data_IF_921448930388
#
_entry.id   IF_921448930388
#
_cell.length_a   1.000
_cell.length_b   1.000
_cell.length_c   1.000
_cell.angle_alpha   90.00
_cell.angle_beta   90.00
_cell.angle_gamma   90.00
#
_symmetry.space_group_name_H-M   'P 1'
#
loop_
_entity.id
_entity.type
_entity.pdbx_description
1 polymer ?
#
# COMPACT_ATOMS: atom_id res chain seq x y z
N UNK A 1 -26.35 -54.03 -41.49
CA UNK A 1 -26.04 -52.68 -41.68
C UNK A 1 -24.55 -52.62 -41.44
N UNK A 2 -24.24 -51.94 -42.59
CA UNK A 2 -22.87 -51.67 -43.40
C UNK A 2 -21.82 -51.08 -42.21
N UNK A 3 -20.97 -51.39 -42.40
CA UNK A 3 -19.67 -50.61 -41.28
C UNK A 3 -19.55 -49.08 -41.40
N UNK A 4 -19.97 -48.59 -41.94
CA UNK A 4 -20.37 -47.23 -43.03
C UNK A 4 -21.38 -46.83 -41.66
N UNK A 5 -22.70 -47.36 -41.88
CA UNK A 5 -23.87 -46.48 -41.25
C UNK A 5 -23.40 -46.95 -39.50
N UNK A 6 -22.27 -47.49 -39.06
CA UNK A 6 -22.55 -47.78 -37.62
C UNK A 6 -21.58 -46.54 -37.02
N UNK A 7 -20.70 -46.06 -38.27
CA UNK A 7 -19.90 -44.61 -37.74
C UNK A 7 -20.50 -43.40 -38.18
N UNK A 8 -21.48 -43.33 -38.94
CA UNK A 8 -22.26 -42.04 -38.61
C UNK A 8 -23.19 -42.09 -37.48
N UNK A 9 -23.71 -42.80 -37.24
CA UNK A 9 -24.50 -42.96 -35.81
C UNK A 9 -23.41 -42.91 -34.59
N UNK A 10 -22.52 -43.15 -34.00
CA UNK A 10 -21.35 -42.68 -33.45
C UNK A 10 -20.95 -41.10 -33.71
N UNK A 11 -20.68 -40.72 -34.66
CA UNK A 11 -20.66 -39.57 -34.81
C UNK A 11 -21.58 -38.34 -34.30
N UNK A 12 -22.84 -38.59 -34.54
CA UNK A 12 -23.73 -37.94 -34.35
C UNK A 12 -24.23 -38.12 -32.54
N UNK A 13 -23.38 -39.18 -32.23
CA UNK A 13 -23.68 -38.96 -30.67
C UNK A 13 -22.62 -38.28 -29.67
N UNK A 14 -21.50 -38.26 -30.35
CA UNK A 14 -20.66 -37.28 -29.86
C UNK A 14 -20.31 -36.29 -30.11
N UNK A 15 -21.51 -35.54 -31.06
CA UNK A 15 -21.38 -34.03 -31.05
C UNK A 15 -22.17 -33.02 -30.46
N UNK A 16 -23.15 -34.00 -29.25
CA UNK A 16 -23.96 -32.90 -28.67
C UNK A 16 -23.66 -32.92 -27.05
N UNK A 17 -22.61 -33.57 -26.63
CA UNK A 17 -22.17 -33.85 -25.19
C UNK A 17 -20.78 -32.48 -25.05
N UNK A 18 -20.42 -32.01 -25.65
CA UNK A 18 -19.31 -30.65 -25.42
C UNK A 18 -19.46 -29.50 -25.69
N UNK A 19 -21.07 -29.23 -25.79
CA UNK A 19 -21.63 -27.91 -25.50
C UNK A 19 -22.07 -27.90 -23.93
N UNK A 20 -21.31 -27.28 -22.60
CA UNK A 20 -21.83 -27.61 -21.78
C UNK A 20 -20.80 -27.08 -21.06
N UNK A 21 -20.02 -26.24 -20.09
CA UNK A 21 -19.22 -25.85 -19.31
C UNK A 21 -17.73 -25.59 -19.91
N UNK A 22 -17.81 -24.24 -20.75
CA UNK A 22 -17.14 -23.41 -20.69
C UNK A 22 -18.00 -22.13 -19.98
N UNK A 23 -18.26 -22.38 -18.71
CA UNK A 23 -18.19 -20.95 -18.01
C UNK A 23 -16.69 -20.45 -18.21
N UNK A 24 -16.47 -19.34 -19.29
CA UNK A 24 -15.89 -18.78 -18.51
C UNK A 24 -16.08 -17.79 -17.09
N UNK A 25 -15.59 -18.44 -16.17
CA UNK A 25 -15.36 -17.63 -14.51
C UNK A 25 -14.35 -16.65 -15.32
N UNK A 26 -15.28 -15.43 -14.99
CA UNK A 26 -14.15 -14.30 -14.99
C UNK A 26 -13.87 -14.11 -13.77
N UNK A 27 -13.01 -14.83 -13.26
CA UNK A 27 -12.19 -14.71 -11.89
C UNK A 27 -12.60 -12.97 -11.80
N UNK A 28 -13.34 -12.32 -11.04
CA UNK A 28 -13.62 -11.27 -10.62
C UNK A 28 -12.03 -10.83 -9.81
N UNK A 29 -11.74 -9.74 -10.20
CA UNK A 29 -10.11 -9.23 -9.99
C UNK A 29 -10.91 -9.12 -8.60
N UNK A 30 -9.99 -9.82 -7.43
CA UNK A 30 -10.53 -9.91 -6.14
C UNK A 30 -10.09 -8.13 -5.64
N UNK A 31 -10.38 -6.99 -5.29
CA UNK A 31 -10.25 -5.97 -4.72
C UNK A 31 -8.93 -5.52 -4.72
N UNK A 32 -7.77 -5.18 -4.89
CA UNK A 32 -6.65 -5.32 -4.24
C UNK A 32 -6.55 -4.17 -2.99
N UNK A 33 -5.76 -4.02 -2.13
CA UNK A 33 -5.85 -3.04 -0.66
C UNK A 33 -3.96 -3.18 -0.81
N UNK A 34 -3.63 -1.60 -0.35
CA UNK A 34 -2.50 -1.85 -0.03
C UNK A 34 -2.13 -1.49 1.86
N UNK A 35 -1.13 -2.27 2.44
CA UNK A 35 -1.06 -2.33 3.44
C UNK A 35 0.48 -1.93 3.87
N UNK A 36 1.02 -0.83 4.62
CA UNK A 36 2.02 -0.60 4.84
C UNK A 36 2.83 -1.70 6.00
N UNK A 37 3.74 -2.15 5.48
CA UNK A 37 4.61 -2.98 6.40
C UNK A 37 6.00 -2.75 6.59
N UNK A 38 6.75 -3.43 8.08
CA UNK A 38 7.99 -2.81 8.51
C UNK A 38 8.69 -3.73 9.39
N UNK A 39 9.60 -4.19 9.15
CA UNK A 39 10.57 -5.80 10.71
C UNK A 39 11.15 -4.27 11.26
N UNK A 40 11.45 -4.42 12.60
CA UNK A 40 12.16 -3.36 13.34
C UNK A 40 12.90 -4.15 14.55
N UNK A 41 13.80 -3.96 14.77
CA UNK A 41 15.12 -4.36 15.95
C UNK A 41 15.53 -3.46 16.84
N UNK A 42 14.86 -2.50 16.96
CA UNK A 42 14.74 -1.52 17.90
C UNK A 42 15.47 -1.03 19.10
N UNK A 43 14.33 -2.50 19.90
CA UNK A 43 15.07 -2.52 21.68
C UNK A 43 16.54 -3.17 21.12
N UNK A 44 17.07 -3.71 20.39
CA UNK A 44 18.42 -3.93 20.42
C UNK A 44 19.56 -2.84 19.20
N UNK A 45 18.75 -1.74 19.14
CA UNK A 45 19.84 -0.71 18.52
C UNK A 45 19.86 -1.58 16.91
N UNK A 46 19.23 -2.34 16.63
CA UNK A 46 20.09 -3.00 15.06
C UNK A 46 18.74 -1.98 14.16
N UNK A 47 18.54 -1.34 13.97
CA UNK A 47 17.58 -0.59 12.87
C UNK A 47 16.10 -1.26 12.81
N UNK A 48 16.06 -0.91 11.43
CA UNK A 48 15.66 -1.74 10.76
C UNK A 48 15.79 -3.24 9.86
N UNK A 49 15.37 -3.98 9.74
CA UNK A 49 15.36 -5.25 9.05
C UNK A 49 15.45 -5.20 7.40
N UNK A 50 13.47 -4.69 7.50
CA UNK A 50 12.80 -4.39 6.03
C UNK A 50 12.44 -2.63 6.72
N UNK A 51 13.09 -1.76 5.99
CA UNK A 51 12.57 -0.16 6.05
C UNK A 51 10.90 -0.29 6.25
N UNK A 52 10.08 0.84 6.17
CA UNK A 52 8.67 0.78 5.83
C UNK A 52 8.47 0.40 3.89
N UNK A 53 7.58 0.04 3.65
CA UNK A 53 7.26 -0.70 2.32
C UNK A 53 5.67 -0.32 2.02
N UNK A 54 5.07 -0.27 0.97
CA UNK A 54 3.76 -0.71 0.83
C UNK A 54 3.52 -1.73 -0.15
N UNK A 55 2.71 -2.67 0.68
CA UNK A 55 2.67 -4.00 -0.17
C UNK A 55 1.28 -4.12 -0.33
N UNK A 56 0.74 -4.62 -1.82
CA UNK A 56 -0.14 -5.09 -2.34
C UNK A 56 -0.69 -6.50 -2.30
N UNK A 57 -1.99 -6.28 -1.21
CA UNK A 57 -2.61 -8.16 -1.22
C UNK A 57 -4.10 -7.85 -1.63
N UNK A 58 -4.60 -8.77 -1.50
CA UNK A 58 -6.38 -9.30 -2.05
C UNK A 58 -6.77 -8.42 -0.54
N UNK A 59 -8.15 -7.93 -1.01
CA UNK A 59 -9.22 -7.83 -0.04
C UNK A 59 -9.57 -8.85 0.94
N UNK A 60 -9.69 -9.13 2.02
CA UNK A 60 -9.38 -10.61 2.62
C UNK A 60 -8.78 -10.79 3.19
N UNK A 61 -7.41 -10.61 2.93
CA UNK A 61 -6.10 -11.25 3.85
C UNK A 61 -6.20 -10.43 4.62
N UNK A 62 -5.24 -11.83 5.61
CA UNK A 62 -4.62 -11.75 7.13
C UNK A 62 -2.77 -10.79 7.18
N UNK A 63 -2.92 -10.01 7.77
CA UNK A 63 -1.38 -10.08 8.46
C UNK A 63 -0.34 -10.91 7.84
N UNK A 64 -0.52 -12.21 7.90
CA UNK A 64 0.47 -13.18 7.27
C UNK A 64 0.72 -13.10 6.06
N UNK A 65 -0.38 -12.60 4.77
CA UNK A 65 -0.32 -12.43 3.69
C UNK A 65 0.87 -11.39 3.12
N UNK A 66 0.66 -10.05 4.34
CA UNK A 66 1.36 -9.25 3.79
C UNK A 66 3.16 -9.86 4.29
N UNK A 67 3.25 -10.09 5.35
CA UNK A 67 4.49 -10.67 5.69
C UNK A 67 5.20 -11.49 5.18
N UNK A 68 4.19 -12.78 3.54
CA UNK A 68 4.89 -13.61 2.80
C UNK A 68 5.33 -13.11 1.71
N UNK A 69 4.39 -12.39 1.60
CA UNK A 69 5.43 -11.01 0.13
C UNK A 69 6.01 -10.21 0.20
N UNK A 70 6.08 -9.97 1.75
CA UNK A 70 7.23 -9.01 1.96
C UNK A 70 9.20 -10.16 2.09
N UNK A 71 8.44 -11.12 2.90
CA UNK A 71 9.60 -12.04 2.90
C UNK A 71 10.16 -12.83 1.54
N UNK A 72 9.24 -13.08 0.29
CA UNK A 72 9.51 -13.17 -0.53
C UNK A 72 9.74 -12.29 -1.31
N UNK A 73 9.50 -11.00 -1.24
CA UNK A 73 10.15 -9.69 -2.07
C UNK A 73 11.78 -9.38 -1.48
N UNK A 74 11.81 -9.54 -0.29
CA UNK A 74 13.06 -9.09 0.19
C UNK A 74 14.13 -10.59 0.43
N UNK A 75 13.70 -11.74 0.31
CA UNK A 75 14.26 -13.21 0.45
C UNK A 75 14.42 -13.47 1.84
N UNK A 76 13.76 -13.29 2.95
CA UNK A 76 13.49 -13.37 3.87
C UNK A 76 13.21 -14.84 4.62
N UNK A 77 14.42 -15.50 5.01
CA UNK A 77 13.95 -17.07 6.22
C UNK A 77 13.26 -17.04 7.19
N UNK A 78 11.73 -16.89 7.15
CA UNK A 78 11.19 -16.78 8.38
C UNK A 78 11.05 -18.29 8.92
N UNK A 79 11.18 -18.52 10.21
CA UNK A 79 11.42 -19.66 10.59
C UNK A 79 9.93 -19.38 11.68
N UNK A 80 9.00 -20.49 11.42
CA UNK A 80 7.58 -20.63 12.50
C UNK A 80 8.36 -21.59 13.48
N UNK A 81 7.21 -21.31 14.97
CA UNK A 81 7.41 -22.28 15.97
C UNK A 81 6.17 -23.13 15.17
N UNK A 82 6.72 -24.57 15.84
CA UNK A 82 5.72 -25.70 15.98
C UNK A 82 4.40 -25.85 17.02
N UNK A 83 4.21 -24.66 17.15
CA UNK A 83 2.53 -24.12 17.97
C UNK A 83 1.83 -22.74 16.69
N UNK A 84 1.51 -23.23 15.91
CA UNK A 84 1.00 -22.58 14.97
C UNK A 84 1.37 -21.33 14.30
N UNK A 85 1.20 -20.09 13.74
CA UNK A 85 1.62 -19.20 12.90
C UNK A 85 2.62 -17.91 14.13
N UNK A 86 3.25 -18.47 15.20
CA UNK A 86 4.24 -17.54 15.77
C UNK A 86 5.71 -17.77 15.43
N UNK A 87 6.08 -16.41 14.81
CA UNK A 87 7.62 -15.96 14.61
C UNK A 87 8.37 -16.74 15.45
N UNK A 88 9.53 -17.60 15.23
CA UNK A 88 9.94 -18.18 16.00
C UNK A 88 11.47 -17.29 15.97
N UNK A 89 12.18 -17.67 14.47
CA UNK A 89 13.04 -16.75 14.39
C UNK A 89 13.41 -16.30 13.03
N UNK A 90 13.96 -15.20 12.49
CA UNK A 90 14.00 -14.63 11.18
C UNK A 90 15.85 -14.77 10.83
N UNK A 91 16.06 -15.78 9.87
CA UNK A 91 17.51 -15.88 9.53
C UNK A 91 17.81 -14.81 8.85
N UNK A 92 19.55 -14.66 9.11
CA UNK A 92 20.20 -13.28 8.55
C UNK A 92 19.66 -12.36 9.33
N UNK A 93 19.08 -11.86 10.60
CA UNK A 93 18.37 -11.08 10.78
C UNK A 93 18.96 -10.12 12.39
N UNK A 94 19.93 -10.91 12.90
CA UNK A 94 20.68 -10.09 13.71
C UNK A 94 22.30 -10.31 13.08
N UNK A 95 22.50 -8.75 13.34
CA UNK A 95 24.28 -8.40 13.39
C UNK A 95 25.35 -9.34 14.27
N UNK A 96 24.77 -9.03 15.24
CA UNK A 96 26.06 -9.40 16.77
C UNK A 96 26.14 -8.55 16.67
N UNK A 97 25.93 -6.97 16.38
CA UNK A 97 26.06 -5.60 17.47
C UNK A 97 24.84 -5.03 17.71
N UNK A 98 25.00 -5.01 19.31
CA UNK A 98 23.78 -4.60 20.03
C UNK A 98 24.40 -3.28 20.73
N UNK A 99 23.20 -2.21 20.51
CA UNK A 99 22.90 -1.13 21.55
C UNK A 99 21.14 -1.09 21.95
N UNK A 100 21.06 -1.79 22.97
CA UNK A 100 19.96 -2.02 24.10
C UNK A 100 19.84 -0.55 24.55
N UNK A 101 18.34 -0.26 24.07
CA UNK A 101 18.46 1.63 24.92
C UNK A 101 18.48 1.57 26.36
N UNK A 102 18.81 2.54 26.45
CA UNK A 102 18.85 2.53 28.27
C UNK A 102 17.82 2.32 28.70
N UNK A 103 16.96 2.70 28.59
CA UNK A 103 15.33 2.74 29.38
C UNK A 103 15.11 1.22 29.20
N UNK A 104 15.72 0.28 28.31
CA UNK A 104 15.41 -1.28 28.35
C UNK A 104 16.49 -1.70 29.46
N UNK A 105 17.49 -1.04 29.79
CA UNK A 105 18.54 -2.00 30.62
C UNK A 105 18.12 -1.36 31.93
N UNK A 106 17.62 -0.30 31.89
CA UNK A 106 16.79 0.12 33.51
C UNK A 106 15.98 -0.99 33.99
N UNK A 107 15.09 -1.86 32.55
CA UNK A 107 14.06 -2.09 33.50
C UNK A 107 14.36 -2.68 34.62
N UNK A 108 13.16 -3.09 35.65
CA UNK A 108 13.22 -4.58 36.98
C UNK A 108 13.35 -5.63 36.27
N UNK A 109 14.03 -6.54 37.25
CA UNK A 109 14.21 -7.77 36.86
C UNK A 109 13.00 -8.16 37.45
N UNK A 110 12.47 -9.33 36.31
CA UNK A 110 11.33 -10.48 37.05
C UNK A 110 11.55 -11.15 37.50
N UNK A 111 10.71 -11.52 38.56
CA UNK A 111 10.83 -12.98 39.41
C UNK A 111 9.65 -13.51 39.54
N UNK A 112 9.31 -15.12 38.56
CA UNK A 112 8.60 -15.61 38.30
C UNK A 112 8.49 -16.84 38.89
N UNK A 113 7.29 -17.52 39.46
CA UNK A 113 7.21 -18.82 39.58
C UNK A 113 6.60 -19.76 38.76
N UNK A 114 6.99 -20.45 38.08
CA UNK A 114 5.66 -20.85 36.79
C UNK A 114 5.62 -22.49 37.43
N UNK A 115 5.81 -22.51 38.31
CA UNK A 115 5.30 -24.11 39.21
C UNK A 115 6.34 -25.11 39.22
N UNK A 116 7.36 -25.17 38.66
CA UNK A 116 8.81 -25.81 38.55
C UNK A 116 10.11 -24.99 39.31
N UNK A 117 9.84 -24.41 39.60
CA UNK A 117 10.96 -23.51 40.56
C UNK A 117 11.15 -21.73 40.02
N UNK A 118 11.47 -21.07 40.93
CA UNK A 118 11.51 -19.63 40.76
C UNK A 118 12.80 -19.40 39.54
N UNK A 119 12.14 -18.34 38.39
CA UNK A 119 12.97 -17.98 37.41
C UNK A 119 13.55 -16.67 37.67
N UNK A 120 14.65 -16.15 37.30
CA UNK A 120 14.75 -14.35 37.85
C UNK A 120 15.49 -14.23 36.32
N UNK A 121 15.10 -13.15 35.96
CA UNK A 121 15.38 -12.53 34.38
C UNK A 121 15.86 -11.31 34.69
N UNK A 122 16.89 -11.11 34.60
CA UNK A 122 17.58 -9.57 34.54
C UNK A 122 17.06 -8.67 33.13
N UNK A 123 17.30 -7.75 33.39
CA UNK A 123 17.45 -6.99 31.74
C UNK A 123 17.83 -7.08 31.22
N UNK A 124 18.78 -7.29 29.69
CA UNK A 124 19.45 -7.57 28.96
C UNK A 124 20.36 -6.01 28.49
N UNK A 125 21.96 -6.29 28.56
CA UNK A 125 22.70 -5.29 28.80
C UNK A 125 23.22 -5.52 27.19
N UNK A 126 24.41 -4.28 26.74
CA UNK A 126 24.90 -3.83 25.65
C UNK A 126 26.41 -5.06 25.67
N UNK A 127 26.34 -6.20 26.96
CA UNK A 127 27.16 -6.90 27.04
C UNK A 127 26.28 -8.67 27.07
N UNK A 128 25.03 -8.45 27.00
CA UNK A 128 24.23 -9.82 26.55
C UNK A 128 24.91 -10.00 24.69
N UNK A 129 24.81 -11.54 25.32
CA UNK A 129 24.83 -11.93 23.54
C UNK A 129 23.89 -13.19 23.00
N UNK A 130 23.94 -13.21 21.60
CA UNK A 130 23.03 -14.62 21.56
C UNK A 130 23.43 -15.63 21.01
N UNK A 131 23.68 -16.31 22.60
CA UNK A 131 23.75 -17.95 22.59
C UNK A 131 23.31 -18.70 22.12
N UNK A 132 22.06 -18.78 21.68
CA UNK A 132 20.98 -19.62 21.19
C UNK A 132 21.34 -20.41 19.40
N UNK A 133 21.82 -19.05 18.77
CA UNK A 133 21.81 -19.65 17.74
C UNK A 133 23.45 -19.45 17.65
N UNK A 134 23.88 -20.38 17.07
CA UNK A 134 25.39 -20.92 16.33
C UNK A 134 25.55 -20.61 14.85
N UNK A 135 24.20 -20.78 14.40
CA UNK A 135 24.57 -20.29 13.07
C UNK A 135 23.51 -19.95 12.13
N UNK A 136 23.79 -19.41 11.29
CA UNK A 136 22.72 -18.15 10.13
C UNK A 136 22.34 -17.09 10.92
N UNK A 137 22.55 -16.27 11.72
CA UNK A 137 22.98 -14.98 12.45
C UNK A 137 21.45 -14.93 12.83
N UNK A 138 20.44 -16.08 13.18
CA UNK A 138 18.87 -15.73 13.41
C UNK A 138 18.93 -15.17 14.57
N UNK A 139 17.90 -14.15 14.60
CA UNK A 139 16.96 -13.55 15.41
C UNK A 139 15.73 -14.00 15.69
N UNK A 140 15.55 -14.01 17.30
CA UNK A 140 14.16 -14.89 17.55
C UNK A 140 14.46 -14.79 18.70
N UNK A 141 12.80 -16.02 18.96
CA UNK A 141 12.87 -15.85 20.48
C UNK A 141 13.57 -16.98 21.24
N UNK A 142 14.36 -15.83 22.34
CA UNK A 142 15.23 -16.02 23.53
C UNK A 142 16.63 -15.38 23.06
N UNK A 143 16.90 -14.85 21.99
CA UNK A 143 18.30 -13.74 21.71
C UNK A 143 18.41 -12.62 22.37
N UNK A 144 19.19 -12.85 22.98
CA UNK A 144 19.92 -11.89 23.76
C UNK A 144 19.52 -11.83 25.61
N UNK A 145 17.90 -12.58 25.96
CA UNK A 145 17.59 -12.24 26.57
C UNK A 145 16.31 -13.64 26.35
N UNK A 146 16.16 -14.84 27.49
CA UNK A 146 15.08 -15.49 27.66
C UNK A 146 13.70 -15.26 27.17
N UNK A 147 13.29 -13.87 27.21
CA UNK A 147 11.96 -13.01 27.01
C UNK A 147 11.72 -12.66 26.08
N UNK A 148 12.88 -12.45 25.62
CA UNK A 148 12.80 -11.98 24.09
C UNK A 148 12.40 -12.86 22.84
N UNK A 149 11.28 -11.76 21.61
CA UNK A 149 10.73 -12.49 20.56
C UNK A 149 10.35 -11.99 19.92
N UNK A 150 9.71 -11.87 18.41
CA UNK A 150 8.75 -11.04 17.46
C UNK A 150 7.62 -11.21 17.68
N UNK A 151 7.16 -9.74 18.10
CA UNK A 151 5.65 -9.06 17.97
C UNK A 151 5.47 -8.50 17.38
N UNK A 152 4.06 -8.09 16.93
CA UNK A 152 3.45 -7.25 15.59
C UNK A 152 2.74 -6.59 16.29
N UNK A 153 1.98 -4.85 15.93
CA UNK A 153 1.16 -4.20 15.39
C UNK A 153 0.68 -3.94 14.60
N UNK A 154 -0.86 -3.61 14.64
CA UNK A 154 -1.43 -3.40 13.58
C UNK A 154 -2.22 -1.74 13.68
N UNK A 155 -1.72 -0.66 13.45
CA UNK A 155 -2.04 0.37 13.84
C UNK A 155 -1.90 1.10 14.88
N UNK A 156 -0.60 0.47 14.93
CA UNK A 156 0.04 1.00 16.96
C UNK A 156 -0.83 0.62 18.13
N UNK A 157 -1.50 -1.21 17.76
CA UNK A 157 -1.98 -1.90 18.67
C UNK A 157 -1.66 -3.12 18.46
N UNK A 158 -1.73 -3.82 19.43
CA UNK A 158 -1.28 -4.77 19.63
C UNK A 158 -2.44 -5.93 19.44
N UNK A 159 -2.44 -6.75 18.56
CA UNK A 159 -3.77 -7.93 18.04
C UNK A 159 -3.63 -8.76 19.44
N UNK A 160 -4.56 -9.15 19.48
CA UNK A 160 -5.15 -10.47 20.36
C UNK A 160 -4.74 -12.40 19.78
N UNK A 161 -4.30 -11.68 18.59
CA UNK A 161 -4.45 -13.05 17.64
C UNK A 161 -2.76 -13.15 16.80
N UNK A 162 -2.78 -14.45 16.49
CA UNK A 162 -1.86 -14.58 15.46
C UNK A 162 -1.76 -14.04 14.45
N UNK A 163 -0.74 -13.77 13.08
CA UNK A 163 -0.58 -12.66 11.97
C UNK A 163 -1.61 -13.69 10.77
N UNK A 164 -1.35 -14.91 11.14
CA UNK A 164 -2.68 -15.77 10.03
C UNK A 164 -3.76 -15.37 10.55
N UNK A 165 -4.50 -14.73 11.49
CA UNK A 165 -6.20 -14.96 11.99
C UNK A 165 -6.04 -13.24 12.24
N UNK A 166 -5.26 -12.31 12.06
CA UNK A 166 -5.51 -10.92 12.10
C UNK A 166 -6.04 -10.16 10.53
N UNK A 167 -7.13 -9.78 10.01
CA UNK A 167 -7.82 -9.73 8.99
C UNK A 167 -6.78 -8.41 8.59
N UNK A 168 -6.37 -7.73 7.81
CA UNK A 168 -5.83 -6.50 7.05
C UNK A 168 -6.94 -5.63 6.66
N UNK A 169 -7.12 -4.22 6.27
CA UNK A 169 -8.05 -3.48 5.84
C UNK A 169 -6.39 -2.47 5.19
N UNK A 170 -7.05 -1.40 3.86
CA UNK A 170 -6.19 -0.64 2.64
C UNK A 170 -5.78 0.20 3.54
N UNK A 171 -4.97 0.53 3.83
CA UNK A 171 -4.40 1.59 4.30
C UNK A 171 -3.90 1.33 5.70
N UNK A 172 -3.83 0.21 6.62
CA UNK A 172 -3.56 -0.54 7.75
C UNK A 172 -1.72 -0.26 7.79
N UNK A 173 -1.36 -0.13 9.23
CA UNK A 173 -0.20 0.03 9.45
C UNK A 173 0.39 -1.17 10.07
N UNK A 174 1.22 -2.17 9.60
CA UNK A 174 2.00 -3.20 10.43
C UNK A 174 3.12 -3.21 10.84
N UNK A 175 3.77 -3.57 11.73
CA UNK A 175 5.32 -3.38 12.44
C UNK A 175 5.49 -4.66 13.21
N UNK A 176 5.91 -5.58 12.56
CA UNK A 176 6.84 -6.85 12.95
C UNK A 176 8.39 -6.13 13.70
N UNK A 177 7.91 -6.58 15.13
CA UNK A 177 9.09 -5.65 16.42
C UNK A 177 9.28 -6.73 17.05
N UNK A 178 10.85 -6.94 17.06
CA UNK A 178 11.68 -7.72 17.74
C UNK A 178 11.54 -6.82 19.22
N UNK A 179 11.05 -7.98 20.28
CA UNK A 179 11.24 -7.52 21.69
C UNK A 179 12.26 -8.60 22.23
N UNK A 180 13.21 -7.47 22.80
CA UNK A 180 14.25 -8.02 23.63
C UNK A 180 14.42 -8.51 24.38
N UNK A 181 12.97 -7.74 25.53
CA UNK A 181 12.91 -8.16 27.28
C UNK A 181 11.22 -7.82 27.52
N UNK A 182 11.20 -8.46 28.75
CA UNK A 182 10.05 -8.66 29.55
C UNK A 182 8.52 -9.00 28.69
N UNK A 183 8.60 -9.87 27.33
CA UNK A 183 7.79 -10.45 27.01
C UNK A 183 6.73 -9.33 26.11
N UNK A 184 7.93 -8.12 25.65
CA UNK A 184 6.89 -7.68 24.57
C UNK A 184 6.36 -5.91 25.26
N UNK A 185 6.71 -6.38 26.80
CA UNK A 185 6.49 -4.48 27.54
C UNK A 185 7.62 -3.80 26.90
N UNK A 186 8.42 -4.09 26.84
CA UNK A 186 9.65 -3.53 25.95
C UNK A 186 9.27 -2.59 25.04
N UNK A 187 7.93 -3.29 24.06
CA UNK A 187 7.45 -2.39 22.82
C UNK A 187 6.13 -2.03 23.28
N UNK A 188 5.64 -2.12 24.59
CA UNK A 188 4.44 -0.85 25.03
C UNK A 188 3.13 -2.35 24.81
N UNK A 189 3.21 -3.68 24.77
CA UNK A 189 2.31 -4.53 24.63
C UNK A 189 2.17 -4.72 26.41
N UNK A 190 1.19 -5.02 26.66
CA UNK A 190 0.27 -5.51 28.14
C UNK A 190 1.24 -6.28 28.83
N UNK A 191 1.61 -5.88 29.69
CA UNK A 191 3.14 -6.82 30.73
C UNK A 191 1.66 -7.96 31.62
N UNK A 192 2.28 -8.95 31.50
CA UNK A 192 2.02 -9.85 32.81
C UNK A 192 2.74 -10.14 33.67
N UNK A 193 4.11 -9.87 33.71
CA UNK A 193 5.10 -9.78 34.98
C UNK A 193 4.45 -8.72 36.14
N UNK A 194 4.78 -8.70 37.20
CA UNK A 194 4.43 -8.53 38.38
C UNK A 194 5.95 -6.87 38.42
N UNK A 195 5.66 -5.90 38.47
CA UNK A 195 6.28 -4.65 38.76
C UNK A 195 7.02 -4.53 37.51
N UNK A 196 6.28 -4.67 36.58
CA UNK A 196 7.04 -4.52 35.03
C UNK A 196 5.77 -3.39 34.44
N UNK A 197 6.08 -2.10 34.54
CA UNK A 197 5.77 -1.49 33.67
C UNK A 197 5.79 -1.02 31.99
N UNK A 198 5.02 -1.79 31.46
CA UNK A 198 4.71 -1.43 30.01
C UNK A 198 5.45 -0.22 29.21
N UNK A 199 6.49 -0.30 28.50
CA UNK A 199 6.76 0.62 27.70
C UNK A 199 6.34 1.78 27.14
N UNK A 200 6.19 3.61 27.04
CA UNK A 200 5.02 4.40 27.09
C UNK A 200 6.17 5.52 25.45
N UNK A 201 5.96 3.99 24.36
CA UNK A 201 6.43 4.58 22.79
C UNK A 201 5.72 5.58 22.39
N UNK A 202 5.86 5.94 21.18
CA UNK A 202 5.00 7.09 20.62
C UNK A 202 4.61 6.57 19.40
N UNK A 203 3.35 6.85 18.64
CA UNK A 203 2.79 6.33 17.54
C UNK A 203 3.39 6.23 16.62
N UNK A 204 3.95 6.06 15.79
CA UNK A 204 5.00 6.04 14.68
C UNK A 204 4.07 5.51 13.72
N UNK A 205 2.99 5.17 13.36
CA UNK A 205 2.03 4.63 12.29
C UNK A 205 1.98 5.73 10.78
N UNK A 206 1.29 7.37 11.24
CA UNK A 206 1.57 8.10 10.60
C UNK A 206 2.85 8.49 9.67
N UNK A 207 4.46 8.64 10.49
CA UNK A 207 5.37 8.64 9.73
C UNK A 207 5.89 7.47 9.20
N UNK A 208 5.44 5.93 9.49
CA UNK A 208 5.81 4.71 8.98
C UNK A 208 5.09 4.78 7.55
N UNK A 209 3.74 4.79 7.42
CA UNK A 209 3.41 5.50 6.16
C UNK A 209 3.87 6.44 5.07
N UNK A 210 3.89 7.39 5.71
CA UNK A 210 4.46 8.44 5.02
C UNK A 210 6.00 8.31 4.17
N UNK A 211 7.02 7.48 5.32
CA UNK A 211 8.05 6.91 5.09
C UNK A 211 8.09 6.06 3.29
N UNK A 212 6.95 5.11 3.70
CA UNK A 212 6.77 3.43 2.90
C UNK A 212 6.09 4.07 1.48
N UNK A 213 5.42 5.42 1.49
CA UNK A 213 4.98 6.28 -0.06
C UNK A 213 5.98 7.57 -0.34
N UNK A 214 7.09 7.60 -0.12
CA UNK A 214 7.97 8.68 -0.11
C UNK A 214 9.11 7.94 -1.08
N UNK A 215 9.15 8.41 -2.41
CA UNK A 215 10.00 7.46 -3.25
C UNK A 215 11.57 8.47 -2.76
N UNK A 216 12.48 7.42 -3.34
CA UNK A 216 13.98 8.47 -2.38
C UNK A 216 14.67 9.01 -3.72
N UNK A 217 13.76 9.51 -4.33
CA UNK A 217 14.52 10.44 -5.01
C UNK A 217 13.39 11.68 -5.35
N UNK A 218 13.33 13.10 -5.12
CA UNK A 218 14.51 13.07 -4.82
C UNK A 218 14.49 13.90 -2.67
N UNK A 219 13.95 12.64 -2.77
CA UNK A 219 13.77 13.20 -1.22
C UNK A 219 14.30 12.62 -0.09
N UNK A 220 15.94 11.93 -0.38
CA UNK A 220 16.66 10.47 -0.17
C UNK A 220 16.84 10.96 1.47
N UNK A 221 17.25 12.60 1.56
CA UNK A 221 17.87 13.13 3.12
C UNK A 221 17.08 13.22 4.27
N UNK A 222 15.83 13.53 3.44
CA UNK A 222 14.61 13.87 4.35
C UNK A 222 13.94 12.34 4.76
N UNK A 223 13.66 11.87 3.80
CA UNK A 223 13.57 10.40 4.12
C UNK A 223 14.48 9.45 4.61
N UNK A 224 15.69 9.58 5.07
CA UNK A 224 16.59 9.11 6.01
C UNK A 224 16.95 9.55 6.94
N UNK A 225 16.51 10.81 7.06
CA UNK A 225 16.22 11.63 8.76
C UNK A 225 14.91 11.13 9.32
N UNK A 226 14.08 10.84 8.60
CA UNK A 226 12.70 10.18 8.91
C UNK A 226 12.93 8.76 9.13
N UNK A 227 13.65 8.18 8.77
CA UNK A 227 13.96 7.20 9.12
C UNK A 227 14.65 6.30 10.25
N UNK A 228 15.75 7.73 10.60
CA UNK A 228 16.22 8.05 12.04
C UNK A 228 15.41 7.73 12.66
N UNK A 229 14.40 8.80 12.99
CA UNK A 229 13.33 9.18 14.16
C UNK A 229 12.80 7.57 14.28
N UNK A 230 12.03 7.04 13.35
CA UNK A 230 11.62 5.69 13.09
C UNK A 230 12.14 4.84 13.98
N UNK A 231 13.97 4.59 13.70
CA UNK A 231 14.53 3.67 14.43
C UNK A 231 15.19 4.17 15.72
N UNK A 232 14.66 5.34 15.94
CA UNK A 232 14.76 5.72 17.75
C UNK A 232 13.99 5.06 18.28
N UNK A 233 14.75 4.26 19.44
CA UNK A 233 13.67 3.72 20.32
C UNK A 233 12.65 4.86 21.14
N UNK A 234 13.79 5.53 22.13
CA UNK A 234 13.65 6.48 22.58
C UNK A 234 12.91 7.88 22.13
N UNK A 235 12.90 7.65 20.95
CA UNK A 235 11.53 8.95 20.88
C UNK A 235 10.82 9.71 21.32
N UNK A 236 10.53 10.55 21.40
CA UNK A 236 9.19 11.17 21.68
C UNK A 236 8.30 11.58 20.86
N UNK A 237 6.77 11.26 21.10
CA UNK A 237 6.22 11.72 20.21
C UNK A 237 6.27 13.08 19.53
N UNK A 238 6.96 14.17 19.98
CA UNK A 238 7.09 14.98 19.36
C UNK A 238 8.27 15.46 17.99
N UNK A 239 9.22 14.32 18.97
CA UNK A 239 10.37 13.55 17.75
C UNK A 239 9.48 13.62 16.14
N UNK A 240 9.03 12.54 16.54
CA UNK A 240 7.79 11.63 15.73
C UNK A 240 7.25 12.64 14.65
N UNK A 241 6.38 13.15 15.31
CA UNK A 241 5.66 14.69 14.82
C UNK A 241 6.26 15.63 13.99
N UNK A 242 6.94 15.95 14.56
CA UNK A 242 8.46 16.74 13.39
C UNK A 242 9.31 16.27 12.30
N UNK A 243 9.32 14.93 12.35
CA UNK A 243 9.96 14.23 11.37
C UNK A 243 8.42 13.69 10.24
N UNK A 244 7.43 13.90 10.83
CA UNK A 244 6.72 13.63 9.13
C UNK A 244 6.24 15.12 9.30
N UNK A 245 6.34 16.20 9.46
CA UNK A 245 5.91 17.36 9.25
C UNK A 245 7.02 17.68 8.25
N UNK A 246 8.49 17.77 8.09
CA UNK A 246 9.30 18.03 7.68
C UNK A 246 9.47 17.21 6.90
N UNK A 247 9.14 15.56 7.02
CA UNK A 247 9.06 14.71 5.56
C UNK A 247 7.75 15.33 4.41
N UNK A 248 6.63 15.22 5.11
CA UNK A 248 5.41 16.06 4.61
C UNK A 248 6.15 17.21 3.53
N UNK A 249 6.51 18.48 4.47
CA UNK A 249 7.27 19.25 3.55
C UNK A 249 8.11 19.45 2.29
N UNK A 250 8.75 18.93 2.62
CA UNK A 250 9.80 18.60 1.74
C UNK A 250 8.92 17.64 0.34
N UNK A 251 7.90 16.68 0.76
CA UNK A 251 7.52 16.48 -0.49
C UNK A 251 6.71 17.06 -1.37
N UNK A 252 6.25 18.06 -0.61
CA UNK A 252 5.14 19.63 -1.00
C UNK A 252 6.49 20.63 -1.57
N UNK A 253 7.43 20.09 -1.71
CA UNK A 253 8.65 21.27 -1.79
C UNK A 253 9.10 20.32 -3.57
N UNK A 254 9.50 19.62 -3.01
CA UNK A 254 10.32 18.87 -4.01
C UNK A 254 9.40 18.25 -5.25
N UNK A 255 7.93 18.15 -4.98
CA UNK A 255 7.05 18.72 -6.27
C UNK A 255 7.08 19.73 -6.48
N UNK A 256 7.54 20.62 -7.58
CA UNK A 256 7.55 21.69 -7.97
C UNK A 256 6.90 22.47 -7.38
N UNK A 257 6.92 24.03 -6.79
CA UNK A 257 6.16 24.93 -5.70
C UNK A 257 4.43 24.45 -6.55
N UNK A 258 3.81 23.71 -6.49
CA UNK A 258 2.37 23.83 -6.74
C UNK A 258 1.96 24.74 -5.11
N UNK A 259 1.95 25.93 -5.53
CA UNK A 259 0.92 26.57 -4.56
C UNK A 259 -0.18 26.55 -4.25
N UNK A 260 -0.69 26.09 -3.47
CA UNK A 260 -1.86 25.37 -3.31
C UNK A 260 -3.14 26.86 -3.43
N UNK A 261 -2.53 27.74 -4.78
CA UNK A 261 -3.82 27.29 -5.19
C UNK A 261 -4.75 25.87 -6.07
N UNK A 262 -5.68 25.86 -5.37
CA UNK A 262 -7.23 25.52 -5.74
C UNK A 262 -6.54 25.26 -7.63
N UNK A 263 -5.87 24.77 -8.35
CA UNK A 263 -5.82 25.00 -9.50
C UNK A 263 -6.71 24.08 -10.38
N UNK A 264 -8.17 24.66 -10.33
CA UNK A 264 -9.23 24.50 -11.07
C UNK A 264 -8.50 24.90 -12.47
N UNK A 265 -8.30 23.76 -13.03
CA UNK A 265 -7.59 24.21 -14.44
C UNK A 265 -8.86 25.09 -15.44
N UNK A 266 -8.15 26.07 -15.74
CA UNK A 266 -8.83 27.14 -16.41
C UNK A 266 -10.42 26.58 -17.47
N UNK A 267 -11.71 26.95 -17.03
CA UNK A 267 -12.56 26.50 -17.99
C UNK A 267 -12.18 26.06 -19.26
N UNK A 268 -12.18 24.92 -19.89
CA UNK A 268 -11.91 25.24 -21.73
C UNK A 268 -12.82 25.11 -22.34
N UNK A 269 -12.90 26.18 -23.33
CA UNK A 269 -13.55 26.66 -24.28
C UNK A 269 -13.43 26.18 -25.91
N UNK A 270 -14.77 26.09 -26.69
CA UNK A 270 -14.56 25.80 -28.13
C UNK A 270 -14.02 26.55 -28.86
N UNK A 271 -13.00 26.96 -29.55
CA UNK A 271 -12.72 28.02 -30.34
C UNK A 271 -13.44 27.69 -31.61
N UNK A 272 -13.70 26.61 -32.27
CA UNK A 272 -15.03 26.46 -33.38
C UNK A 272 -15.44 25.01 -33.45
N UNK A 273 -16.69 25.25 -33.65
CA UNK A 273 -17.60 24.16 -33.97
C UNK A 273 -18.04 23.69 -35.36
N UNK A 274 -17.65 23.28 -36.15
CA UNK A 274 -18.02 23.41 -38.31
C UNK A 274 -18.42 22.07 -38.53
N UNK A 275 -19.66 21.48 -38.61
CA UNK A 275 -20.17 21.00 -39.61
C UNK A 275 -18.67 20.04 -40.90
N UNK A 276 -18.57 19.37 -40.85
CA UNK A 276 -17.73 18.97 -42.12
C UNK A 276 -18.18 18.04 -43.20
N UNK A 277 -17.66 17.94 -44.48
CA UNK A 277 -18.21 16.93 -45.38
C UNK A 277 -18.29 15.02 -44.67
N UNK A 278 -18.79 14.71 -45.15
CA UNK A 278 -19.15 13.27 -44.39
C UNK A 278 -19.57 13.24 -42.94
N UNK A 279 -20.75 13.80 -42.70
CA UNK A 279 -21.20 14.23 -41.19
C UNK A 279 -20.19 13.69 -40.33
N UNK A 280 -19.66 15.05 -40.02
CA UNK A 280 -18.75 15.04 -39.33
C UNK A 280 -18.58 16.84 -38.72
N UNK A 281 -17.95 16.63 -37.57
CA UNK A 281 -17.78 17.98 -37.12
C UNK A 281 -16.44 17.98 -36.38
N UNK A 282 -15.50 19.10 -36.98
CA UNK A 282 -14.39 19.46 -36.94
C UNK A 282 -14.76 20.40 -35.22
N UNK A 283 -14.01 20.14 -34.13
CA UNK A 283 -13.86 20.87 -32.74
C UNK A 283 -12.48 21.36 -32.94
N UNK A 284 -12.38 22.55 -32.77
CA UNK A 284 -11.12 23.28 -32.17
C UNK A 284 -11.25 24.07 -30.89
N UNK A 285 -10.34 23.46 -30.03
CA UNK A 285 -10.38 24.19 -28.51
C UNK A 285 -9.45 25.38 -28.57
N UNK A 286 -9.72 25.83 -27.86
CA UNK A 286 -8.67 26.65 -26.85
C UNK A 286 -6.98 25.87 -26.37
N UNK A 287 -6.51 26.33 -26.07
CA UNK A 287 -5.13 26.13 -25.78
C UNK A 287 -5.57 26.50 -23.92
N UNK A 288 -5.52 25.46 -22.93
CA UNK A 288 -5.52 25.76 -21.86
C UNK A 288 -4.09 25.14 -20.70
N UNK A 289 -3.40 26.27 -20.18
CA UNK A 289 -2.23 26.25 -19.84
C UNK A 289 -2.36 25.20 -18.36
N UNK A 290 -1.30 24.11 -18.88
CA UNK A 290 -1.30 22.61 -17.70
C UNK A 290 -2.29 21.75 -18.19
N UNK A 291 -3.06 21.70 -19.09
CA UNK A 291 -3.64 20.82 -19.84
C UNK A 291 -2.83 19.90 -20.00
N UNK A 292 -3.10 18.15 -20.17
CA UNK A 292 -2.38 16.91 -20.63
C UNK A 292 -3.50 16.74 -21.32
N UNK A 293 -4.36 17.34 -21.43
CA UNK A 293 -5.16 16.98 -22.88
C UNK A 293 -6.95 16.90 -22.42
N UNK A 294 -7.43 16.60 -23.23
CA UNK A 294 -9.40 17.29 -23.23
C UNK A 294 -9.66 15.90 -23.45
N UNK A 295 -11.62 16.12 -22.92
CA UNK A 295 -12.20 14.88 -22.91
C UNK A 295 -13.69 16.14 -23.76
N UNK A 296 -13.83 15.37 -24.30
CA UNK A 296 -15.44 15.80 -25.15
C UNK A 296 -16.57 15.47 -24.81
N UNK A 297 -17.60 15.84 -24.43
CA UNK A 297 -18.97 15.07 -24.59
C UNK A 297 -19.66 16.05 -25.43
N UNK A 298 -20.07 14.97 -25.95
CA UNK A 298 -21.31 15.16 -27.30
C UNK A 298 -22.58 14.15 -27.30
N UNK A 299 -23.78 14.87 -27.56
CA UNK A 299 -24.62 14.18 -27.73
C UNK A 299 -25.77 14.85 -29.12
N UNK A 300 -27.21 14.24 -28.88
CA UNK A 300 -28.23 14.41 -30.15
C UNK A 300 -29.09 15.48 -29.30
N UNK A 301 -29.18 16.21 -27.87
CA UNK A 301 -29.91 17.03 -27.64
C UNK A 301 -29.29 17.63 -26.40
N UNK A 302 -29.71 18.60 -26.03
CA UNK A 302 -29.17 20.21 -25.35
C UNK A 302 -28.71 19.46 -23.89
N UNK A 303 -29.80 18.61 -23.25
CA UNK A 303 -29.47 18.01 -21.57
C UNK A 303 -28.60 16.85 -21.83
N UNK A 304 -27.70 16.38 -22.59
CA UNK A 304 -26.94 15.77 -22.85
C UNK A 304 -27.59 14.17 -22.58
N UNK A 305 -28.49 13.66 -22.30
CA UNK A 305 -28.86 12.84 -22.63
C UNK A 305 -28.72 11.72 -23.37
N UNK A 306 -27.77 10.40 -23.14
CA UNK A 306 -27.50 9.24 -23.98
C UNK A 306 -25.82 9.73 -24.59
N UNK A 307 -25.44 10.67 -23.81
CA UNK A 307 -23.76 11.40 -24.04
C UNK A 307 -22.70 10.15 -24.85
N UNK A 308 -21.80 10.74 -25.39
CA UNK A 308 -20.81 9.97 -26.02
C UNK A 308 -19.82 10.75 -25.17
N UNK A 309 -18.21 9.88 -24.74
CA UNK A 309 -17.44 10.59 -24.95
C UNK A 309 -15.94 10.58 -25.32
N UNK A 310 -15.13 11.50 -25.80
CA UNK A 310 -13.94 10.84 -27.09
C UNK A 310 -12.83 11.74 -26.19
N UNK A 311 -11.95 11.19 -25.65
CA UNK A 311 -10.62 12.08 -25.03
C UNK A 311 -9.27 12.46 -26.49
N UNK A 312 -8.84 13.50 -26.34
CA UNK A 312 -7.76 14.08 -27.05
C UNK A 312 -6.68 14.61 -26.76
N UNK A 313 -5.48 14.38 -26.84
CA UNK A 313 -4.25 15.45 -26.30
C UNK A 313 -4.13 16.58 -27.33
N UNK A 314 -4.82 16.64 -28.52
CA UNK A 314 -4.77 17.85 -29.60
C UNK A 314 -5.47 18.77 -29.72
N UNK A 315 -5.53 19.57 -29.94
CA UNK A 315 -6.17 20.87 -29.31
C UNK A 315 -7.57 21.25 -30.47
N UNK A 316 -7.24 19.96 -31.49
CA UNK A 316 -8.09 19.72 -32.62
C UNK A 316 -8.67 18.05 -32.93
N UNK A 317 -9.93 18.23 -32.81
CA UNK A 317 -10.85 16.69 -32.98
C UNK A 317 -11.98 16.90 -33.87
N UNK A 318 -11.99 15.52 -34.43
CA UNK A 318 -13.19 15.23 -35.33
C UNK A 318 -13.70 14.19 -35.03
N UNK A 319 -15.46 15.25 -34.42
CA UNK A 319 -16.33 13.66 -34.50
C UNK A 319 -17.01 13.04 -35.47
N UNK A 320 -16.66 11.79 -35.83
CA UNK A 320 -17.39 11.18 -37.30
C UNK A 320 -18.15 10.47 -36.91
N UNK A 321 -19.37 9.36 -38.18
CA UNK A 321 -20.29 9.25 -37.94
C UNK A 321 -22.07 9.68 -37.29
N UNK A 322 -21.72 10.98 -37.20
CA UNK A 322 -22.76 11.58 -37.13
C UNK A 322 -24.03 11.66 -37.51
N UNK A 323 -25.66 11.48 -36.74
CA UNK A 323 -26.88 11.60 -37.98
C UNK A 323 -27.08 12.72 -38.55
N UNK A 324 -27.03 12.64 -39.46
CA UNK A 324 -27.79 13.63 -41.03
C UNK A 324 -28.89 14.57 -40.44
N UNK A 325 -29.33 15.02 -40.61
CA UNK A 325 -30.35 16.59 -40.09
C UNK A 325 -30.53 16.67 -38.88
N UNK A 326 -29.65 16.40 -38.02
CA UNK A 326 -29.90 16.31 -35.99
C UNK A 326 -28.86 17.14 -35.62
N UNK A 327 -28.91 18.04 -34.56
CA UNK A 327 -28.14 18.65 -33.87
C UNK A 327 -26.85 18.22 -33.26
N UNK A 328 -25.72 18.52 -33.40
CA UNK A 328 -24.91 18.02 -32.42
C UNK A 328 -24.13 18.82 -31.23
N UNK A 329 -24.61 18.49 -30.41
CA UNK A 329 -24.40 19.13 -28.91
C UNK A 329 -22.84 18.76 -28.09
N UNK A 330 -22.07 19.69 -27.96
CA UNK A 330 -20.56 19.51 -27.60
C UNK A 330 -20.01 20.36 -26.67
N UNK A 331 -19.70 19.41 -25.30
CA UNK A 331 -18.80 20.58 -24.42
C UNK A 331 -17.78 19.87 -24.18
N UNK A 332 -16.60 20.55 -23.77
CA UNK A 332 -15.54 19.98 -23.56
C UNK A 332 -14.25 20.93 -22.35
N UNK A 333 -13.69 19.30 -21.52
CA UNK A 333 -12.58 19.92 -20.27
C UNK A 333 -11.41 19.71 -20.80
N UNK A 334 -10.55 20.34 -19.90
CA UNK A 334 -9.23 20.34 -19.97
C UNK A 334 -9.20 18.83 -19.30
N UNK A 335 -8.47 17.86 -18.91
CA UNK A 335 -7.20 17.27 -18.14
C UNK A 335 -6.11 17.89 -17.90
N UNK A 336 -5.63 17.29 -16.44
CA UNK A 336 -4.65 17.18 -16.33
C UNK A 336 -4.37 15.22 -15.55
N UNK A 337 -2.83 15.16 -15.29
CA UNK A 337 -2.55 13.57 -14.91
C UNK A 337 -2.09 14.06 -13.38
N UNK A 338 -2.66 13.25 -12.63
CA UNK A 338 -1.88 13.08 -11.25
C UNK A 338 -1.49 11.71 -11.18
N UNK A 339 -0.46 11.73 -11.32
CA UNK A 339 0.14 10.08 -11.43
C UNK A 339 -0.53 9.20 -13.00
N UNK A 340 -1.04 8.46 -12.31
CA UNK A 340 -1.90 7.52 -13.86
C UNK A 340 -3.70 7.67 -13.55
N UNK A 341 -3.77 8.66 -12.54
CA UNK A 341 -5.49 9.38 -13.00
C UNK A 341 -5.84 10.38 -13.73
N UNK A 342 -6.34 10.75 -14.60
CA UNK A 342 -7.31 11.72 -15.00
C UNK A 342 -7.94 13.05 -13.94
N UNK A 343 -7.31 13.61 -13.27
CA UNK A 343 -7.90 14.58 -13.15
C UNK A 343 -8.89 15.72 -14.31
N UNK A 344 -10.05 15.64 -14.21
CA UNK A 344 -10.50 16.70 -14.88
C UNK A 344 -11.14 18.06 -14.50
N UNK A 345 -11.37 18.94 -15.48
CA UNK A 345 -11.54 20.70 -14.77
C UNK A 345 -12.83 20.94 -15.14
N UNK A 346 -13.30 21.91 -14.82
CA UNK A 346 -14.85 22.23 -15.50
C UNK A 346 -15.07 22.08 -16.67
N UNK A 347 -16.84 22.09 -17.30
CA UNK A 347 -17.09 21.65 -18.26
C UNK A 347 -17.43 22.51 -18.71
N UNK A 348 -17.00 23.20 -20.26
CA UNK A 348 -17.47 24.76 -21.53
C UNK A 348 -18.68 24.47 -21.21
N UNK A 349 -18.88 25.88 -21.82
CA UNK A 349 -20.61 25.98 -22.16
C UNK A 349 -20.94 25.18 -23.25
N UNK A 350 -21.77 24.93 -23.19
CA UNK A 350 -22.47 23.94 -24.76
C UNK A 350 -22.20 24.66 -26.22
N UNK A 351 -22.27 23.91 -26.91
CA UNK A 351 -22.11 24.29 -28.74
C UNK A 351 -22.40 23.50 -28.96
N UNK A 352 -23.23 24.25 -30.18
CA UNK A 352 -24.23 22.92 -31.16
C UNK A 352 -24.26 23.11 -32.42
N UNK A 353 -24.38 22.28 -33.52
CA UNK A 353 -24.01 22.66 -34.30
C UNK A 353 -25.30 21.42 -35.21
N UNK A 354 -25.34 21.62 -36.12
CA UNK A 354 -26.56 20.76 -37.58
C UNK A 354 -25.43 20.33 -38.65
N UNK A 355 -26.01 19.05 -38.68
CA UNK A 355 -25.55 18.10 -39.69
C UNK A 355 -25.97 18.07 -40.88
N UNK A 356 -25.27 19.43 -41.69
CA UNK A 356 -26.26 18.96 -43.25
C UNK A 356 -24.94 18.82 -43.85
N UNK A 357 -24.08 18.38 -44.02
CA UNK A 357 -23.02 17.98 -44.82
C UNK A 357 -22.27 16.61 -44.42
#
# INVERSE_FOLDING_TARGET
MNKVTKKILTLLMAVTLVVGMFTTTYANETKKINVTFAIERFTIGQGFLVEPVTVQVNEGAAAKDVLEEVAKEKNLTINLSSYGYYIDSISYADTGVINIPESIQKMPSIDVDYGYGNQHYDAPTNTSTNALFTDDQKLGSGSYSSLAGWMYTVNNVAPDVAMDSQPVKDGDVIRLQFSVYAGGADLGFVSYYENIESAKLPNKDALTKLVANTPDNPQVVAKAEAIKVLANYDATQEDVDAAYTNLEKVQVTTAEPTTTQKTTLKKASIKSLKNVKGKKVKIKINKVTGAKGYQIKYATNKKFKNCKYKNTKKTTYTLTKLKKKSKCYVKVRAYKKSGNQKVYGKWSSPKSVKIKK
#
